data_IF_430850649433
#
_entry.id   IF_430850649433
#
_cell.length_a   1.000
_cell.length_b   1.000
_cell.length_c   1.000
_cell.angle_alpha   90.00
_cell.angle_beta   90.00
_cell.angle_gamma   90.00
#
_symmetry.space_group_name_H-M   'P 1'
#
loop_
_entity.id
_entity.type
_entity.pdbx_description
1 polymer ?
#
# COMPACT_ATOMS: atom_id res chain seq x y z
N UNK A 1 -19.12 -12.81 -29.26
CA UNK A 1 -18.71 -11.80 -28.41
C UNK A 1 -18.76 -12.75 -26.78
N UNK A 2 -17.69 -12.40 -26.24
CA UNK A 2 -17.95 -12.91 -24.62
C UNK A 2 -19.36 -12.79 -24.13
N UNK A 3 -19.91 -13.62 -23.51
CA UNK A 3 -21.13 -13.58 -22.86
C UNK A 3 -20.68 -12.23 -21.66
N UNK A 4 -19.75 -12.28 -20.87
CA UNK A 4 -19.69 -11.17 -19.58
C UNK A 4 -19.83 -10.11 -20.40
N UNK A 5 -18.51 -10.06 -21.83
CA UNK A 5 -18.77 -8.28 -22.27
C UNK A 5 -19.88 -7.93 -22.36
N UNK A 6 -20.90 -8.90 -23.04
CA UNK A 6 -22.26 -8.48 -23.36
C UNK A 6 -23.18 -7.98 -21.94
N UNK A 7 -23.22 -8.38 -20.55
CA UNK A 7 -23.22 -8.72 -19.83
C UNK A 7 -22.94 -7.19 -18.88
N UNK A 8 -21.91 -6.87 -19.08
CA UNK A 8 -20.95 -5.94 -18.38
C UNK A 8 -21.36 -4.62 -19.61
N UNK A 9 -21.46 -4.58 -20.41
CA UNK A 9 -21.73 -3.38 -21.13
C UNK A 9 -23.29 -2.81 -21.46
N UNK A 10 -24.34 -3.88 -21.32
CA UNK A 10 -25.99 -3.83 -20.21
C UNK A 10 -26.15 -3.64 -19.62
N UNK A 11 -24.83 -3.40 -18.20
CA UNK A 11 -25.06 -3.11 -16.92
C UNK A 11 -24.12 -1.92 -16.28
N UNK A 12 -23.47 -1.28 -17.19
CA UNK A 12 -22.14 -0.13 -16.80
C UNK A 12 -22.69 0.96 -15.83
N UNK A 13 -24.50 1.40 -16.45
CA UNK A 13 -24.48 2.59 -15.80
C UNK A 13 -24.62 2.18 -14.20
N UNK A 14 -25.66 0.73 -13.77
CA UNK A 14 -25.79 0.18 -12.89
C UNK A 14 -24.39 -0.07 -11.61
N UNK A 15 -23.05 -0.73 -12.64
CA UNK A 15 -22.53 -1.19 -12.08
C UNK A 15 -21.30 0.57 -11.24
N UNK A 16 -21.59 1.31 -11.92
CA UNK A 16 -21.14 2.98 -11.86
C UNK A 16 -21.71 3.16 -11.02
N UNK A 17 -22.99 3.25 -10.67
CA UNK A 17 -24.14 3.79 -9.76
C UNK A 17 -23.82 3.21 -8.54
N UNK A 18 -23.25 1.93 -8.08
CA UNK A 18 -23.59 0.68 -7.09
C UNK A 18 -22.09 1.35 -6.57
N UNK A 19 -21.22 1.82 -7.20
CA UNK A 19 -19.63 1.93 -6.81
C UNK A 19 -19.91 3.35 -6.28
N UNK A 20 -20.54 4.31 -6.76
CA UNK A 20 -21.03 5.73 -6.27
C UNK A 20 -21.80 5.54 -5.10
N UNK A 21 -22.64 4.61 -4.84
CA UNK A 21 -23.34 5.11 -3.38
C UNK A 21 -22.63 4.10 -2.50
N UNK A 22 -21.70 3.15 -2.87
CA UNK A 22 -20.75 2.54 -2.02
C UNK A 22 -19.79 4.02 -1.44
N UNK A 23 -19.16 4.65 -2.39
CA UNK A 23 -18.27 5.96 -2.23
C UNK A 23 -18.67 7.21 -0.98
N UNK A 24 -20.39 6.94 -0.92
CA UNK A 24 -20.88 7.92 -0.09
C UNK A 24 -20.71 7.55 0.99
N UNK A 25 -20.01 6.73 1.77
CA UNK A 25 -20.18 5.92 2.77
C UNK A 25 -18.72 6.56 3.03
N UNK A 26 -18.96 6.91 4.30
CA UNK A 26 -17.65 7.95 4.85
C UNK A 26 -16.78 6.93 6.24
N UNK A 27 -16.43 6.14 5.25
CA UNK A 27 -15.57 4.53 6.45
C UNK A 27 -14.48 5.03 7.21
N UNK A 28 -13.93 6.19 7.35
CA UNK A 28 -12.78 6.43 7.84
C UNK A 28 -12.34 6.14 9.25
N UNK A 29 -11.19 4.92 9.02
CA UNK A 29 -11.00 3.73 10.21
C UNK A 29 -10.25 4.80 11.19
N UNK A 30 -9.75 5.71 11.24
CA UNK A 30 -8.66 6.37 11.81
C UNK A 30 -9.73 7.15 12.97
N UNK A 31 -10.48 7.45 12.78
CA UNK A 31 -11.49 8.47 13.33
C UNK A 31 -13.14 8.03 14.03
N UNK A 32 -13.04 7.37 14.90
CA UNK A 32 -13.80 7.28 16.29
C UNK A 32 -15.61 7.48 16.05
N UNK A 33 -16.06 8.76 15.25
CA UNK A 33 -16.81 9.73 14.58
C UNK A 33 -17.51 8.89 13.82
N UNK A 34 -16.64 8.03 13.10
CA UNK A 34 -17.50 7.45 11.59
C UNK A 34 -17.60 5.81 12.17
N UNK A 35 -17.48 5.72 13.22
CA UNK A 35 -17.52 3.68 13.92
C UNK A 35 -18.72 3.28 12.83
N UNK A 36 -19.93 4.00 13.03
CA UNK A 36 -21.23 3.77 12.61
C UNK A 36 -21.41 3.81 11.29
N UNK A 37 -20.26 4.15 9.93
CA UNK A 37 -20.21 4.21 9.14
C UNK A 37 -18.86 3.17 8.24
N UNK A 38 -18.32 2.62 9.73
CA UNK A 38 -17.89 1.52 9.05
C UNK A 38 -18.42 0.15 8.82
N UNK A 39 -19.40 0.24 10.15
CA UNK A 39 -19.89 -0.85 10.41
C UNK A 39 -21.60 -0.91 9.17
N UNK A 40 -21.64 0.40 8.37
CA UNK A 40 -22.91 0.53 7.57
C UNK A 40 -21.82 0.27 6.26
N UNK A 41 -20.44 0.82 5.96
CA UNK A 41 -20.01 -0.20 4.54
C UNK A 41 -19.71 -1.38 4.90
N UNK A 42 -19.16 -1.96 5.52
CA UNK A 42 -18.97 -3.53 5.87
C UNK A 42 -20.52 -4.32 5.46
N UNK A 43 -21.37 -3.46 6.21
CA UNK A 43 -22.81 -3.97 5.44
C UNK A 43 -23.42 -3.96 3.80
N UNK A 44 -23.07 -2.62 3.46
CA UNK A 44 -23.07 -2.78 2.48
C UNK A 44 -21.96 -3.35 1.17
N UNK A 45 -20.95 -3.96 1.62
CA UNK A 45 -19.77 -4.34 0.84
C UNK A 45 -20.70 -6.11 1.20
N UNK A 46 -20.69 -6.72 2.29
CA UNK A 46 -21.38 -8.11 2.33
C UNK A 46 -23.17 -8.13 1.64
N UNK A 47 -23.62 -7.11 1.24
CA UNK A 47 -24.70 -7.18 0.51
C UNK A 47 -24.32 -7.31 -0.84
N UNK A 48 -23.21 -6.51 -1.76
CA UNK A 48 -22.74 -6.39 -2.43
C UNK A 48 -22.60 -7.91 -3.21
N UNK A 49 -21.74 -8.44 -2.02
CA UNK A 49 -21.38 -9.89 -2.34
C UNK A 49 -22.55 -10.87 -2.77
N UNK A 50 -23.37 -10.72 -1.85
CA UNK A 50 -24.46 -11.84 -2.21
C UNK A 50 -25.62 -11.52 -3.33
N UNK A 51 -25.40 -10.13 -3.90
CA UNK A 51 -26.24 -9.62 -4.82
C UNK A 51 -25.66 -10.01 -6.23
N UNK A 52 -24.03 -10.19 -5.80
CA UNK A 52 -23.10 -10.79 -7.34
C UNK A 52 -23.15 -12.24 -7.17
N UNK A 53 -24.40 -13.19 -6.05
CA UNK A 53 -23.72 -14.39 -6.15
C UNK A 53 -22.81 -15.16 -5.68
N UNK A 54 -22.47 -14.68 -4.36
CA UNK A 54 -22.08 -15.35 -3.14
C UNK A 54 -22.75 -16.19 -2.52
N UNK A 55 -22.33 -17.31 -2.53
CA UNK A 55 -22.97 -18.05 -1.19
C UNK A 55 -23.07 -18.10 0.07
N UNK A 56 -21.95 -17.49 0.68
CA UNK A 56 -22.18 -16.97 2.15
C UNK A 56 -20.81 -15.34 2.09
N UNK A 57 -22.12 -14.28 2.76
CA UNK A 57 -21.10 -13.14 2.91
C UNK A 57 -21.66 -12.88 4.53
N UNK A 58 -20.45 -12.83 5.09
CA UNK A 58 -20.86 -12.81 6.46
C UNK A 58 -19.44 -11.60 7.13
N UNK A 59 -20.19 -11.32 7.65
CA UNK A 59 -19.03 -9.98 8.44
C UNK A 59 -18.55 -10.70 10.24
N UNK A 60 -17.64 -10.35 10.11
CA UNK A 60 -16.79 -10.83 11.21
C UNK A 60 -16.24 -9.50 12.19
N UNK A 61 -17.10 -9.70 13.63
CA UNK A 61 -16.23 -8.64 14.02
C UNK A 61 -15.25 -8.79 14.98
N UNK A 62 -14.38 -7.95 15.05
CA UNK A 62 -12.97 -7.92 15.26
C UNK A 62 -12.74 -7.01 16.60
N UNK A 63 -11.74 -6.83 17.68
CA UNK A 63 -11.34 -5.75 18.70
C UNK A 63 -11.62 -4.56 18.06
N UNK A 64 -11.42 -4.14 16.52
CA UNK A 64 -11.61 -3.04 16.21
C UNK A 64 -12.48 -3.07 15.12
N UNK A 65 -12.39 -2.60 13.69
CA UNK A 65 -13.54 -3.01 12.52
C UNK A 65 -13.64 -3.89 11.98
N UNK A 66 -14.77 -4.45 11.60
CA UNK A 66 -14.88 -5.75 11.06
C UNK A 66 -14.41 -6.19 9.31
N UNK A 67 -14.36 -7.20 9.35
CA UNK A 67 -13.60 -7.78 8.23
C UNK A 67 -15.29 -8.54 7.28
N UNK A 68 -15.11 -8.30 6.31
CA UNK A 68 -15.92 -8.66 5.14
C UNK A 68 -15.98 -10.16 5.12
N UNK A 69 -15.72 -11.06 4.88
CA UNK A 69 -15.93 -12.11 3.85
C UNK A 69 -16.93 -12.75 3.29
N UNK A 70 -16.16 -13.59 1.88
CA UNK A 70 -17.45 -14.15 1.06
C UNK A 70 -16.83 -15.18 -0.04
N UNK A 71 -17.82 -15.96 0.03
CA UNK A 71 -17.65 -17.08 -0.91
C UNK A 71 -18.41 -17.55 -1.93
N UNK A 72 -17.73 -18.21 -2.94
CA UNK A 72 -18.56 -19.23 -3.88
C UNK A 72 -17.72 -20.23 -4.07
N UNK A 73 -18.19 -21.70 -3.89
CA UNK A 73 -17.41 -23.09 -3.76
C UNK A 73 -18.61 -23.54 -5.30
N UNK A 74 -18.07 -23.38 -6.32
CA UNK A 74 -18.75 -24.09 -7.45
C UNK A 74 -18.41 -25.49 -7.87
N UNK A 75 -17.05 -25.65 -7.59
CA UNK A 75 -16.78 -27.11 -7.76
C UNK A 75 -15.76 -27.51 -6.92
N UNK A 76 -15.36 -28.19 -5.94
CA UNK A 76 -14.16 -28.62 -5.19
C UNK A 76 -13.38 -28.88 -6.07
N UNK A 77 -13.34 -29.15 -7.13
CA UNK A 77 -11.75 -29.77 -7.65
C UNK A 77 -11.52 -28.42 -8.48
N UNK A 78 -12.27 -26.80 -8.38
CA UNK A 78 -11.52 -25.84 -8.92
C UNK A 78 -10.11 -25.14 -8.56
N UNK A 79 -9.67 -24.56 -8.84
CA UNK A 79 -8.83 -23.83 -8.04
C UNK A 79 -9.76 -22.52 -7.29
N UNK A 80 -9.15 -22.20 -6.31
CA UNK A 80 -9.13 -21.16 -5.33
C UNK A 80 -8.71 -19.65 -5.32
N UNK A 81 -9.59 -18.71 -5.53
CA UNK A 81 -8.82 -17.71 -5.77
C UNK A 81 -9.23 -16.77 -4.24
N UNK A 82 -8.59 -15.98 -3.51
CA UNK A 82 -8.85 -15.04 -2.52
C UNK A 82 -8.61 -14.29 -2.84
N UNK A 83 -9.27 -13.03 -2.95
CA UNK A 83 -9.70 -11.42 -3.08
C UNK A 83 -9.43 -10.81 -1.76
N UNK A 84 -8.50 -10.86 -1.75
CA UNK A 84 -8.54 -9.29 -0.78
C UNK A 84 -8.26 -7.69 -1.26
N UNK A 85 -9.08 -7.02 -0.34
CA UNK A 85 -9.12 -5.53 -0.41
C UNK A 85 -9.55 -5.16 0.73
N UNK A 86 -9.56 -3.71 0.93
CA UNK A 86 -10.00 -2.70 2.02
C UNK A 86 -11.58 -1.75 1.62
N UNK A 87 -12.26 -1.87 2.80
CA UNK A 87 -13.59 -0.89 2.35
C UNK A 87 -13.55 0.67 3.51
N UNK A 88 -12.01 0.41 4.71
CA UNK A 88 -11.66 1.79 4.77
C UNK A 88 -10.95 2.81 4.11
N UNK A 89 -10.92 4.31 3.94
CA UNK A 89 -10.38 5.02 3.54
C UNK A 89 -9.54 5.74 4.87
N UNK A 90 -8.51 6.95 3.92
CA UNK A 90 -8.05 7.62 5.21
C UNK A 90 -8.85 8.99 5.33
N UNK A 91 -8.13 9.81 6.11
CA UNK A 91 -8.95 10.89 6.57
C UNK A 91 -8.96 11.49 5.62
N UNK A 92 -10.19 12.74 4.84
CA UNK A 92 -10.26 13.70 3.77
C UNK A 92 -9.19 14.63 4.27
N UNK A 93 -9.12 15.27 5.30
CA UNK A 93 -8.27 16.28 5.35
C UNK A 93 -6.91 16.76 4.86
N UNK A 94 -6.80 18.00 4.26
CA UNK A 94 -7.43 19.22 4.81
C UNK A 94 -8.84 19.50 3.61
N UNK A 95 -9.88 19.48 4.06
CA UNK A 95 -11.49 19.58 3.24
C UNK A 95 -11.00 20.92 2.51
N UNK A 96 -10.40 21.71 2.70
CA UNK A 96 -10.81 23.30 1.89
C UNK A 96 -9.73 23.03 0.52
N UNK A 97 -9.83 21.92 0.30
CA UNK A 97 -8.70 21.84 -0.97
C UNK A 97 -9.50 20.86 -1.95
N UNK A 98 -10.60 20.41 -1.12
CA UNK A 98 -11.13 19.61 -2.18
C UNK A 98 -12.18 20.41 -3.11
N UNK A 99 -12.17 20.08 -4.85
CA UNK A 99 -13.37 20.44 -5.84
C UNK A 99 -14.72 19.96 -5.05
N UNK A 100 -15.07 18.88 -4.85
CA UNK A 100 -16.38 18.79 -4.44
C UNK A 100 -16.38 18.03 -2.87
N UNK A 101 -17.34 17.56 -2.31
CA UNK A 101 -17.21 16.86 -1.21
C UNK A 101 -16.38 15.70 -1.08
N UNK A 102 -15.62 15.34 -0.16
CA UNK A 102 -14.97 13.77 -0.16
C UNK A 102 -15.66 12.60 -0.51
N UNK A 103 -16.95 12.67 0.05
CA UNK A 103 -17.86 12.03 0.20
C UNK A 103 -19.32 12.01 -0.46
N UNK A 104 -18.87 13.11 -1.88
CA UNK A 104 -19.74 13.55 -2.10
C UNK A 104 -18.94 13.17 -3.96
N UNK A 105 -19.62 11.65 -4.31
CA UNK A 105 -18.57 11.47 -5.43
C UNK A 105 -19.02 11.95 -6.56
N UNK A 106 -18.37 12.91 -7.41
CA UNK A 106 -18.66 13.95 -8.71
C UNK A 106 -18.03 13.21 -9.98
N UNK A 107 -18.51 13.32 -10.87
CA UNK A 107 -18.00 13.09 -11.95
C UNK A 107 -17.53 13.97 -12.77
N UNK A 108 -15.94 13.91 -12.94
CA UNK A 108 -15.75 15.08 -13.92
C UNK A 108 -14.76 14.81 -15.44
N UNK A 109 -14.79 14.79 -16.25
CA UNK A 109 -14.17 14.45 -17.61
C UNK A 109 -13.50 12.78 -17.39
N UNK A 110 -14.71 12.13 -17.15
CA UNK A 110 -14.91 10.56 -17.30
C UNK A 110 -13.85 9.65 -15.75
N UNK A 111 -14.04 10.52 -14.80
CA UNK A 111 -13.06 10.57 -13.55
C UNK A 111 -14.14 10.51 -12.59
N UNK A 112 -13.83 9.87 -11.62
CA UNK A 112 -14.53 10.45 -10.14
C UNK A 112 -13.67 10.29 -8.99
N UNK A 113 -14.17 11.61 -8.76
CA UNK A 113 -13.57 12.44 -7.90
C UNK A 113 -14.31 11.90 -6.06
N UNK A 114 -13.48 11.34 -5.75
CA UNK A 114 -14.03 10.72 -3.96
C UNK A 114 -12.79 10.16 -3.02
N UNK A 115 -13.03 10.52 -2.04
CA UNK A 115 -12.05 9.50 -1.00
C UNK A 115 -12.44 7.84 -1.35
N UNK A 116 -11.84 7.25 -1.49
CA UNK A 116 -11.42 6.32 -1.45
C UNK A 116 -12.13 5.39 -3.31
N UNK A 117 -12.09 6.45 -4.24
CA UNK A 117 -12.34 5.79 -5.16
C UNK A 117 -11.39 4.90 -6.36
N UNK A 118 -9.84 5.06 -5.83
CA UNK A 118 -8.94 4.48 -6.09
C UNK A 118 -8.69 3.86 -5.06
N UNK A 119 -8.53 3.77 -3.98
CA UNK A 119 -7.61 3.22 -2.93
C UNK A 119 -8.77 2.92 -1.49
N UNK A 120 -9.29 1.84 -1.57
CA UNK A 120 -9.33 0.75 -2.38
C UNK A 120 -11.02 0.58 -2.83
N UNK A 121 -11.39 0.93 -2.29
CA UNK A 121 -13.18 0.82 -2.94
C UNK A 121 -13.31 0.59 -4.30
N UNK A 122 -12.80 1.32 -4.85
CA UNK A 122 -12.96 1.86 -6.67
C UNK A 122 -12.67 0.27 -7.14
N UNK A 123 -11.12 -0.38 -6.99
CA UNK A 123 -10.67 -1.45 -7.00
C UNK A 123 -11.19 -2.99 -6.33
N UNK A 124 -11.45 -2.94 -5.31
CA UNK A 124 -11.36 -4.18 -4.49
C UNK A 124 -12.92 -4.70 -5.53
N UNK A 125 -13.96 -3.31 -5.54
CA UNK A 125 -15.19 -3.15 -5.83
C UNK A 125 -15.62 -4.17 -7.77
N UNK A 126 -14.31 -4.03 -8.52
CA UNK A 126 -13.72 -4.29 -9.87
C UNK A 126 -14.12 -5.73 -9.12
N UNK A 127 -13.47 -6.79 -8.62
CA UNK A 127 -13.89 -7.52 -8.51
C UNK A 127 -15.32 -8.68 -7.97
N UNK A 128 -15.92 -7.72 -7.02
CA UNK A 128 -17.73 -8.20 -6.76
C UNK A 128 -18.17 -7.76 -7.81
N UNK A 129 -18.13 -6.84 -9.20
CA UNK A 129 -18.89 -6.95 -10.03
C UNK A 129 -18.45 -8.20 -11.54
N UNK A 130 -17.35 -8.34 -11.49
CA UNK A 130 -16.44 -9.83 -12.06
C UNK A 130 -17.48 -11.04 -11.42
N UNK A 131 -17.30 -10.98 -9.98
CA UNK A 131 -18.22 -12.02 -9.61
C UNK A 131 -19.55 -12.36 -10.47
N UNK A 132 -20.21 -11.08 -10.12
CA UNK A 132 -21.29 -10.99 -10.67
C UNK A 132 -21.69 -11.46 -12.24
N UNK A 133 -20.95 -10.78 -13.05
CA UNK A 133 -20.38 -11.13 -14.35
C UNK A 133 -20.53 -12.84 -14.34
N UNK A 134 -19.41 -13.54 -14.04
CA UNK A 134 -19.01 -15.01 -14.29
C UNK A 134 -20.38 -15.51 -13.57
N UNK A 135 -20.92 -15.38 -12.75
CA UNK A 135 -22.67 -16.17 -11.81
C UNK A 135 -23.70 -15.75 -12.99
N UNK A 136 -23.51 -14.83 -13.36
CA UNK A 136 -25.10 -14.15 -14.28
C UNK A 136 -24.70 -15.09 -15.75
N UNK A 137 -23.81 -14.99 -16.26
CA UNK A 137 -23.38 -15.89 -17.22
C UNK A 137 -22.76 -17.41 -17.57
N UNK A 138 -22.98 -18.01 -16.57
CA UNK A 138 -22.36 -19.32 -15.89
C UNK A 138 -21.56 -19.27 -16.98
N UNK A 139 -19.83 -18.69 -16.39
CA UNK A 139 -18.59 -18.62 -16.60
C UNK A 139 -17.34 -18.73 -15.76
N UNK A 140 -18.24 -19.32 -14.62
CA UNK A 140 -17.17 -19.62 -13.24
C UNK A 140 -16.73 -20.25 -13.63
N UNK A 141 -15.24 -20.58 -13.45
CA UNK A 141 -14.20 -21.63 -13.83
C UNK A 141 -13.19 -21.68 -12.35
N UNK A 142 -13.32 -20.99 -11.00
CA UNK A 142 -12.58 -20.89 -10.23
C UNK A 142 -13.31 -21.32 -9.03
N UNK A 143 -13.27 -21.25 -7.54
CA UNK A 143 -14.22 -20.93 -6.48
C UNK A 143 -13.19 -19.32 -6.16
N UNK A 144 -14.23 -18.84 -5.14
CA UNK A 144 -13.88 -17.05 -4.98
C UNK A 144 -13.61 -17.11 -3.73
N UNK A 145 -13.10 -16.48 -3.28
CA UNK A 145 -13.22 -16.07 -1.67
C UNK A 145 -13.12 -14.61 -1.61
N UNK A 146 -13.30 -13.88 -0.70
CA UNK A 146 -13.00 -12.90 -0.52
C UNK A 146 -12.81 -12.19 0.92
N UNK A 147 -11.66 -11.43 1.18
CA UNK A 147 -11.78 -10.72 2.67
C UNK A 147 -11.36 -9.40 2.40
N UNK A 148 -12.51 -8.57 3.11
CA UNK A 148 -12.37 -7.15 2.48
C UNK A 148 -12.47 -6.52 3.93
N UNK A 149 -11.56 -6.12 4.57
CA UNK A 149 -10.82 -5.25 5.64
C UNK A 149 -11.38 -3.92 5.90
N UNK A 150 -11.66 -3.46 6.97
CA UNK A 150 -11.59 -2.08 7.37
C UNK A 150 -10.54 -1.38 8.21
N UNK A 151 -9.74 -1.80 8.51
CA UNK A 151 -8.29 -1.94 9.28
C UNK A 151 -7.20 -1.12 8.47
N UNK A 152 -6.93 -1.63 6.68
CA UNK A 152 -5.90 -1.56 6.35
C UNK A 152 -5.44 -0.01 6.20
N UNK A 153 -5.76 1.31 6.47
CA UNK A 153 -5.21 2.33 6.33
C UNK A 153 -4.97 2.68 7.60
N UNK A 154 -5.33 1.73 8.84
CA UNK A 154 -4.15 2.03 10.35
C UNK A 154 -3.55 1.02 10.54
N UNK A 155 -3.06 0.15 9.61
CA UNK A 155 -1.99 -0.90 9.75
C UNK A 155 -2.64 -2.10 9.89
N UNK A 156 -3.91 -2.49 9.75
CA UNK A 156 -4.35 -3.86 9.84
C UNK A 156 -4.41 -3.83 11.32
N UNK A 157 -4.46 -3.95 12.75
CA UNK A 157 -3.71 -4.37 13.80
C UNK A 157 -4.47 -5.41 14.07
N UNK A 158 -6.33 -6.04 13.87
CA UNK A 158 -6.83 -6.71 13.68
C UNK A 158 -6.65 -8.55 12.99
N UNK A 159 -5.95 -8.01 11.74
CA UNK A 159 -5.98 -8.94 10.37
C UNK A 159 -5.26 -10.53 10.79
N UNK A 160 -3.94 -9.70 11.50
CA UNK A 160 -3.18 -10.65 12.09
C UNK A 160 -4.11 -12.21 12.84
N UNK A 161 -4.61 -11.73 13.51
CA UNK A 161 -5.45 -12.44 14.70
C UNK A 161 -7.00 -13.36 13.53
N UNK A 162 -7.54 -12.37 12.74
CA UNK A 162 -8.56 -13.20 12.17
C UNK A 162 -8.05 -14.12 11.35
N UNK A 163 -6.82 -14.14 10.38
CA UNK A 163 -6.24 -14.88 9.58
C UNK A 163 -5.77 -15.93 10.25
N UNK A 164 -4.83 -15.72 11.43
CA UNK A 164 -4.51 -17.29 12.64
C UNK A 164 -5.54 -17.97 13.00
N UNK A 165 -6.83 -17.04 13.21
CA UNK A 165 -7.70 -18.08 13.51
C UNK A 165 -8.61 -18.96 12.53
N UNK A 166 -8.76 -18.48 11.26
CA UNK A 166 -9.91 -18.44 10.41
C UNK A 166 -8.71 -19.55 9.22
N UNK A 167 -7.12 -20.06 9.12
CA UNK A 167 -6.76 -20.78 8.20
C UNK A 167 -7.17 -21.53 7.66
N UNK A 168 -8.30 -22.45 7.67
CA UNK A 168 -9.11 -23.22 7.26
C UNK A 168 -10.42 -23.02 5.83
N UNK A 169 -10.78 -21.82 6.58
CA UNK A 169 -11.65 -20.33 6.10
C UNK A 169 -10.94 -20.28 4.89
N UNK A 170 -9.52 -19.43 4.88
CA UNK A 170 -8.58 -18.86 4.03
C UNK A 170 -8.00 -19.79 2.63
N UNK A 171 -8.25 -20.88 2.80
CA UNK A 171 -7.52 -21.97 2.34
C UNK A 171 -7.83 -21.29 0.60
N UNK A 172 -6.61 -21.40 0.04
CA UNK A 172 -7.25 -21.03 -1.45
C UNK A 172 -5.93 -21.10 -2.40
N UNK A 173 -5.56 -21.46 -3.71
CA UNK A 173 -4.65 -21.31 -4.18
C UNK A 173 -3.40 -20.36 -4.50
N UNK A 174 -3.99 -19.08 -4.67
CA UNK A 174 -3.73 -17.62 -5.39
C UNK A 174 -4.45 -16.61 -4.01
N UNK A 175 -3.40 -15.79 -3.87
CA UNK A 175 -4.28 -14.24 -3.58
C UNK A 175 -4.39 -13.31 -4.56
N UNK A 176 -5.38 -12.71 -4.76
CA UNK A 176 -5.27 -11.43 -5.36
C UNK A 176 -6.01 -10.31 -4.96
N UNK A 177 -5.04 -9.23 -5.32
CA UNK A 177 -5.35 -7.83 -4.86
C UNK A 177 -4.60 -7.14 -5.96
N UNK A 178 -5.88 -6.02 -6.01
CA UNK A 178 -5.70 -4.52 -7.08
C UNK A 178 -5.51 -3.71 -6.58
N UNK A 179 -5.36 -3.13 -4.78
CA UNK A 179 -4.68 -2.28 -4.47
C UNK A 179 -3.32 -1.68 -4.75
N UNK A 180 -3.38 -1.58 -5.50
CA UNK A 180 -1.63 -0.94 -6.58
C UNK A 180 -2.30 -0.28 -8.11
N UNK A 181 -1.29 0.42 -8.15
CA UNK A 181 -1.64 1.47 -9.62
C UNK A 181 -0.65 0.54 -10.80
N UNK A 182 -0.93 0.90 -12.18
CA UNK A 182 -0.62 0.68 -13.40
C UNK A 182 0.28 2.00 -13.83
N UNK A 183 1.20 1.39 -14.73
CA UNK A 183 1.91 2.95 -15.20
C UNK A 183 0.78 4.16 -16.03
N UNK A 184 0.60 3.28 -16.72
CA UNK A 184 -0.56 4.04 -17.67
C UNK A 184 -1.73 3.18 -18.47
N UNK A 185 -2.65 3.08 -19.00
CA UNK A 185 -3.66 2.74 -19.96
C UNK A 185 -2.86 2.24 -21.49
N UNK A 186 -1.80 3.11 -21.78
CA UNK A 186 -1.31 2.52 -22.80
C UNK A 186 -0.02 1.61 -22.57
N UNK A 187 0.37 1.71 -21.62
CA UNK A 187 1.78 0.70 -20.85
C UNK A 187 1.20 0.35 -19.30
N UNK A 188 0.39 -1.11 -19.42
CA UNK A 188 -0.34 -1.49 -18.38
C UNK A 188 0.81 -1.90 -17.56
N UNK A 189 0.63 -2.23 -16.18
CA UNK A 189 1.95 -2.96 -15.58
C UNK A 189 1.63 -3.66 -14.34
N UNK A 190 2.23 -4.48 -13.78
CA UNK A 190 1.70 -5.51 -12.58
C UNK A 190 3.02 -5.21 -11.69
N UNK A 191 2.44 -4.95 -10.64
CA UNK A 191 3.55 -5.00 -9.46
C UNK A 191 3.68 -6.48 -9.03
N UNK A 192 5.47 -6.59 -9.26
CA UNK A 192 5.55 -7.96 -8.90
C UNK A 192 6.59 -8.22 -7.49
N UNK A 193 6.44 -6.84 -6.52
CA UNK A 193 6.76 -6.69 -5.54
C UNK A 193 6.41 -5.36 -4.59
N UNK A 194 6.26 -5.46 -3.51
CA UNK A 194 5.59 -3.98 -2.19
C UNK A 194 7.37 -4.58 -1.59
N UNK A 195 7.26 -2.89 -0.76
CA UNK A 195 8.50 -2.78 -0.15
C UNK A 195 8.13 -3.56 1.28
N UNK A 196 9.42 -3.64 1.83
CA UNK A 196 9.14 -3.89 3.40
C UNK A 196 9.46 -2.27 3.86
N UNK A 197 8.85 -2.79 5.45
CA UNK A 197 8.59 -1.69 6.18
C UNK A 197 9.65 -1.51 7.68
N UNK A 198 10.52 -0.97 8.34
CA UNK A 198 10.64 -0.72 9.90
C UNK A 198 10.33 0.95 10.24
N UNK A 199 9.70 0.92 10.98
CA UNK A 199 8.85 2.24 11.39
C UNK A 199 9.50 2.67 13.06
N UNK A 200 10.51 3.42 13.22
CA UNK A 200 11.06 3.51 15.04
C UNK A 200 10.53 4.95 15.00
N UNK A 201 11.03 4.96 16.05
CA UNK A 201 11.32 6.26 16.93
C UNK A 201 12.31 6.62 17.58
N UNK A 202 13.18 7.61 17.55
CA UNK A 202 14.52 7.80 18.49
C UNK A 202 14.54 9.17 19.24
N UNK A 203 14.77 8.66 20.31
CA UNK A 203 14.89 9.76 21.65
C UNK A 203 16.35 9.94 22.62
N UNK A 204 16.40 11.77 22.10
CA UNK A 204 18.17 11.75 22.69
C UNK A 204 18.00 13.01 23.58
N UNK A 205 18.01 11.61 24.88
CA UNK A 205 18.26 13.00 26.23
C UNK A 205 19.36 13.26 26.82
N UNK A 206 19.64 14.32 26.91
CA UNK A 206 20.83 15.14 26.99
C UNK A 206 20.85 15.92 29.18
N UNK A 207 20.36 17.06 29.12
CA UNK A 207 20.26 17.35 30.73
C UNK A 207 18.67 17.04 31.69
N UNK A 208 18.82 17.12 32.76
CA UNK A 208 17.20 16.52 33.56
C UNK A 208 16.27 17.47 33.33
N UNK A 209 16.79 18.35 32.17
CA UNK A 209 15.67 19.92 32.37
C UNK A 209 16.34 20.66 31.46
N UNK A 210 14.95 21.30 30.80
CA UNK A 210 15.22 22.48 30.08
C UNK A 210 16.06 23.91 30.67
N UNK A 211 17.58 24.23 29.61
CA UNK A 211 18.18 24.70 30.69
C UNK A 211 18.45 26.22 29.31
N UNK A 212 18.89 27.05 30.13
CA UNK A 212 19.04 28.68 29.73
C UNK A 212 20.09 28.67 28.57
N UNK A 213 20.22 28.67 27.12
CA UNK A 213 20.93 28.46 25.79
C UNK A 213 22.51 29.26 26.70
N UNK A 214 22.22 30.92 27.18
CA UNK A 214 23.33 31.52 27.26
C UNK A 214 23.93 31.47 28.21
N UNK A 215 23.21 30.53 29.22
CA UNK A 215 24.71 30.16 30.31
C UNK A 215 24.66 28.99 29.85
N UNK A 216 24.45 27.85 30.16
CA UNK A 216 24.80 26.57 29.59
C UNK A 216 25.42 25.48 28.12
N UNK A 217 24.94 26.98 27.28
CA UNK A 217 25.29 26.94 25.16
C UNK A 217 27.43 26.60 25.37
N UNK A 218 27.48 25.58 24.77
CA UNK A 218 28.71 25.06 24.38
C UNK A 218 29.56 24.29 25.98
N UNK A 219 28.87 24.27 26.93
CA UNK A 219 29.21 23.45 28.16
C UNK A 219 28.59 22.48 28.25
N UNK A 220 27.04 22.59 28.19
CA UNK A 220 25.84 21.13 27.59
C UNK A 220 25.58 20.23 26.48
N UNK A 221 25.34 19.26 26.23
CA UNK A 221 24.94 18.99 24.80
C UNK A 221 23.49 19.14 24.35
N UNK A 222 23.65 19.68 23.32
CA UNK A 222 22.28 20.04 22.76
C UNK A 222 21.32 18.81 22.26
N UNK A 223 20.49 18.21 22.87
CA UNK A 223 20.03 16.97 22.07
C UNK A 223 19.56 16.94 20.75
N UNK A 224 19.00 18.37 20.13
CA UNK A 224 18.96 18.60 18.69
C UNK A 224 19.82 18.41 17.90
N UNK A 225 20.80 19.18 18.40
CA UNK A 225 21.93 18.88 17.92
C UNK A 225 22.74 17.69 17.83
N UNK A 226 22.90 16.81 18.30
CA UNK A 226 23.40 15.69 18.71
C UNK A 226 22.40 14.77 17.90
N UNK A 227 21.27 14.98 17.87
CA UNK A 227 20.24 13.76 16.76
C UNK A 227 20.36 14.47 15.46
N UNK A 228 20.66 15.73 15.22
CA UNK A 228 20.81 16.22 13.74
C UNK A 228 22.06 15.43 13.25
N UNK A 229 23.16 15.27 13.83
CA UNK A 229 24.84 14.87 13.46
C UNK A 229 24.25 12.98 13.35
N UNK A 230 23.62 12.77 13.99
CA UNK A 230 23.20 11.06 14.15
C UNK A 230 22.55 11.26 13.40
N UNK A 231 21.24 11.47 12.66
CA UNK A 231 20.65 11.29 11.26
C UNK A 231 21.29 11.74 10.39
N UNK A 232 22.07 12.70 10.37
CA UNK A 232 23.50 13.22 9.11
C UNK A 232 24.58 12.16 8.88
N UNK A 233 24.48 11.29 9.72
CA UNK A 233 25.84 10.17 10.08
C UNK A 233 24.67 8.72 9.39
N UNK A 234 23.41 8.70 9.12
CA UNK A 234 23.16 7.47 8.64
C UNK A 234 23.12 7.62 6.94
N UNK A 235 23.74 8.80 6.03
CA UNK A 235 23.78 8.82 5.07
C UNK A 235 25.39 8.94 4.57
N UNK A 236 26.04 8.31 3.34
CA UNK A 236 27.46 9.40 2.94
C UNK A 236 26.78 10.36 1.95
N UNK A 237 27.85 10.86 1.23
CA UNK A 237 27.89 11.74 -0.19
C UNK A 237 27.08 11.34 -0.95
N UNK A 238 27.15 10.24 -1.43
CA UNK A 238 26.70 9.19 -2.43
C UNK A 238 24.95 9.18 -1.91
N UNK A 239 24.66 9.69 -0.40
CA UNK A 239 23.10 9.18 0.00
C UNK A 239 22.81 7.45 0.08
N UNK A 240 24.13 6.36 0.19
CA UNK A 240 24.23 5.37 0.28
C UNK A 240 24.46 5.41 1.85
N UNK A 241 23.08 4.14 2.17
CA UNK A 241 22.97 4.25 4.33
C UNK A 241 24.58 3.69 4.91
N UNK A 242 24.81 4.11 5.64
CA UNK A 242 26.21 3.85 6.35
C UNK A 242 25.86 2.75 7.59
N UNK A 243 24.47 2.42 7.92
CA UNK A 243 24.10 1.90 8.87
C UNK A 243 24.93 0.08 8.73
N UNK A 244 26.20 -0.23 9.29
CA UNK A 244 26.99 -1.33 9.78
C UNK A 244 25.66 -2.60 8.78
N UNK A 245 26.07 -3.41 8.12
CA UNK A 245 25.14 -4.51 7.70
C UNK A 245 23.55 -4.01 7.00
N UNK A 246 23.39 -3.06 7.18
CA UNK A 246 22.09 -2.73 6.18
C UNK A 246 21.64 -3.56 5.03
N UNK A 247 22.95 -3.36 4.38
CA UNK A 247 22.28 -4.17 2.50
C UNK A 247 22.94 -5.55 2.75
N UNK A 248 23.66 -5.92 3.82
CA UNK A 248 24.15 -7.67 4.20
C UNK A 248 23.22 -8.59 2.99
N UNK A 249 21.74 -8.09 3.10
CA UNK A 249 20.99 -9.40 2.48
C UNK A 249 20.25 -8.49 1.58
N UNK A 250 20.62 -7.63 0.96
CA UNK A 250 20.17 -6.92 -0.76
C UNK A 250 20.63 -7.75 -1.66
N UNK A 251 19.80 -8.05 -2.22
CA UNK A 251 20.16 -9.04 -3.57
C UNK A 251 20.49 -7.54 -4.78
N UNK A 252 21.56 -7.23 -5.19
CA UNK A 252 21.96 -6.51 -6.35
C UNK A 252 20.96 -6.95 -7.65
N UNK A 253 20.10 -6.27 -8.47
CA UNK A 253 19.82 -6.25 -9.55
C UNK A 253 20.95 -6.72 -10.71
N UNK A 254 20.74 -7.88 -11.45
CA UNK A 254 21.58 -7.81 -12.64
C UNK A 254 21.63 -6.95 -13.64
N UNK A 255 22.16 -7.13 -14.48
CA UNK A 255 22.72 -5.49 -15.50
C UNK A 255 21.12 -5.74 -16.25
N UNK A 256 20.76 -7.14 -16.73
CA UNK A 256 19.91 -7.50 -17.63
C UNK A 256 18.41 -7.00 -17.02
N UNK A 257 18.16 -7.09 -15.72
CA UNK A 257 17.46 -6.86 -14.84
C UNK A 257 16.91 -5.01 -14.48
N UNK A 258 18.03 -4.10 -14.92
CA UNK A 258 17.91 -3.09 -15.15
C UNK A 258 17.72 -2.54 -16.37
N UNK A 259 18.27 -3.32 -17.67
CA UNK A 259 17.44 -3.26 -18.35
C UNK A 259 16.30 -3.33 -18.80
N UNK A 260 15.99 -3.84 -18.05
CA UNK A 260 13.94 -4.08 -18.53
C UNK A 260 13.43 -3.56 -17.40
N UNK A 261 13.77 -3.18 -16.26
CA UNK A 261 13.53 -1.77 -16.10
C UNK A 261 13.75 -0.59 -16.09
N UNK A 262 14.55 -0.51 -17.14
CA UNK A 262 14.57 1.19 -17.94
C UNK A 262 13.57 1.01 -19.11
N UNK A 263 12.77 -0.25 -19.45
CA UNK A 263 11.66 -0.24 -20.84
C UNK A 263 10.48 0.18 -19.87
N UNK A 264 10.39 0.80 -18.83
CA UNK A 264 9.15 1.35 -18.27
C UNK A 264 9.70 2.54 -18.57
N UNK A 265 8.14 3.79 -19.04
CA UNK A 265 8.17 4.62 -19.55
C UNK A 265 8.71 5.75 -18.03
N UNK A 266 9.32 6.39 -18.47
CA UNK A 266 9.39 7.61 -17.67
C UNK A 266 9.72 8.71 -17.49
N UNK A 267 9.19 10.07 -17.27
CA UNK A 267 9.54 11.42 -17.93
C UNK A 267 9.98 11.76 -16.78
N UNK A 268 11.62 12.10 -16.55
CA UNK A 268 12.35 12.67 -15.45
C UNK A 268 11.47 14.38 -15.16
N UNK A 269 11.26 15.14 -16.47
CA UNK A 269 11.00 16.09 -16.48
C UNK A 269 9.47 16.44 -15.61
N UNK A 270 8.66 15.70 -16.31
CA UNK A 270 7.25 16.06 -15.95
C UNK A 270 7.14 15.45 -14.59
N UNK A 271 7.86 14.38 -13.81
CA UNK A 271 8.12 14.19 -12.62
C UNK A 271 8.64 15.64 -11.94
N UNK A 272 9.37 15.78 -12.02
CA UNK A 272 9.85 16.96 -11.02
C UNK A 272 8.52 18.35 -11.41
N UNK A 273 8.36 18.61 -12.62
CA UNK A 273 7.26 19.26 -13.01
C UNK A 273 5.86 19.15 -11.81
N UNK A 274 5.51 18.22 -12.10
CA UNK A 274 4.59 17.14 -11.13
C UNK A 274 4.75 17.69 -9.71
N UNK A 275 5.90 17.19 -8.81
CA UNK A 275 6.54 17.64 -7.86
C UNK A 275 6.55 18.85 -7.41
N UNK A 276 6.87 19.96 -8.21
CA UNK A 276 7.50 21.49 -8.14
C UNK A 276 8.86 21.29 -7.86
N UNK A 277 9.46 20.03 -7.75
CA UNK A 277 11.26 20.27 -7.14
C UNK A 277 12.01 20.43 -8.44
N UNK A 278 13.45 21.07 -8.46
CA UNK A 278 14.16 21.41 -9.11
C UNK A 278 14.87 20.50 -9.66
N UNK A 279 15.49 19.74 -8.82
CA UNK A 279 16.27 18.01 -8.72
C UNK A 279 15.87 16.96 -8.57
N UNK A 280 16.05 15.48 -8.84
CA UNK A 280 16.04 14.44 -7.54
C UNK A 280 16.69 14.37 -6.71
N UNK A 281 16.67 13.61 -6.11
CA UNK A 281 17.33 13.18 -4.51
C UNK A 281 17.51 11.37 -4.30
N UNK A 282 18.26 10.81 -4.42
CA UNK A 282 18.48 9.40 -3.59
C UNK A 282 19.84 8.65 -3.76
N UNK A 283 20.47 7.74 -3.55
CA UNK A 283 21.48 6.82 -3.37
C UNK A 283 21.91 7.12 -5.47
N UNK A 284 23.50 7.20 -5.16
CA UNK A 284 23.88 7.85 -6.53
C UNK A 284 23.66 6.18 -7.31
N UNK A 285 24.10 6.41 -8.70
CA UNK A 285 24.24 5.31 -9.40
C UNK A 285 22.90 4.41 -9.82
N UNK A 286 22.06 4.86 -9.24
CA UNK A 286 20.41 4.09 -9.06
C UNK A 286 19.63 5.55 -10.15
N UNK A 287 18.26 5.13 -11.05
CA UNK A 287 17.56 5.98 -11.53
C UNK A 287 16.42 6.13 -10.41
N UNK A 288 15.60 6.83 -10.59
CA UNK A 288 14.19 7.21 -9.84
C UNK A 288 13.43 6.15 -10.01
N UNK A 289 13.12 4.85 -10.44
CA UNK A 289 12.35 4.25 -10.52
C UNK A 289 13.56 3.05 -9.61
N UNK A 290 14.18 2.79 -9.74
CA UNK A 290 15.39 1.67 -8.88
C UNK A 290 15.41 2.38 -7.54
N UNK A 291 15.44 3.73 -7.32
CA UNK A 291 15.71 3.95 -5.81
C UNK A 291 14.29 3.31 -5.06
N UNK A 292 13.14 3.97 -5.80
CA UNK A 292 11.79 3.28 -5.09
C UNK A 292 11.33 2.37 -5.06
N UNK A 293 11.87 1.50 -6.06
CA UNK A 293 11.19 -0.18 -6.33
C UNK A 293 12.42 -1.21 -5.26
N UNK A 294 13.94 -0.86 -6.47
CA UNK A 294 14.78 -2.24 -6.02
C UNK A 294 15.50 -1.47 -4.69
N UNK A 295 15.99 -0.54 -4.46
CA UNK A 295 16.96 -0.08 -3.48
C UNK A 295 15.93 0.40 -1.77
N UNK A 296 17.02 -0.58 -0.67
CA UNK A 296 16.27 0.47 0.36
C UNK A 296 16.47 1.89 0.81
N UNK A 297 15.52 2.47 1.55
CA UNK A 297 15.90 3.72 1.66
C UNK A 297 15.79 3.85 3.29
N UNK A 298 16.22 5.01 3.79
CA UNK A 298 15.78 5.57 5.27
C UNK A 298 15.38 7.06 5.24
N UNK A 299 14.00 7.34 5.74
CA UNK A 299 13.79 8.68 5.65
C UNK A 299 13.25 8.96 6.95
N UNK A 300 13.42 10.15 7.65
CA UNK A 300 12.62 11.38 8.13
C UNK A 300 11.85 11.53 8.48
N UNK A 301 10.49 11.32 8.62
CA UNK A 301 9.44 11.79 8.79
C UNK A 301 8.86 12.53 9.73
N UNK A 302 9.60 12.79 11.70
CA UNK A 302 9.24 13.59 11.92
C UNK A 302 10.85 13.85 12.77
N UNK A 303 10.70 15.54 12.88
CA UNK A 303 11.50 15.42 14.17
C UNK A 303 11.42 16.78 15.25
N UNK A 304 11.16 16.67 16.26
CA UNK A 304 10.89 17.99 17.26
C UNK A 304 11.88 17.29 18.61
N UNK A 305 11.99 19.02 18.77
CA UNK A 305 12.41 19.40 20.42
C UNK A 305 12.54 21.07 20.77
N UNK A 306 13.14 21.12 21.25
CA UNK A 306 13.15 22.74 22.19
C UNK A 306 11.47 23.34 22.15
N UNK A 307 11.90 24.31 21.90
CA UNK A 307 10.40 25.44 21.62
C UNK A 307 9.63 25.34 20.54
N UNK A 308 9.04 25.85 20.26
CA UNK A 308 8.16 25.52 19.13
C UNK A 308 6.66 26.72 18.79
N UNK A 309 6.34 27.05 20.35
CA UNK A 309 5.57 28.25 20.65
C UNK A 309 5.99 29.71 19.64
N UNK A 310 5.07 30.60 19.84
CA UNK A 310 5.01 31.75 19.54
C UNK A 310 6.05 32.68 20.09
N UNK A 311 6.79 33.36 19.50
CA UNK A 311 8.15 34.38 19.75
C UNK A 311 9.38 33.15 19.96
N UNK A 312 10.26 34.09 20.71
CA UNK A 312 11.32 33.40 21.41
C UNK A 312 11.73 32.98 22.16
N UNK A 313 12.27 31.78 22.57
CA UNK A 313 12.86 31.50 23.32
C UNK A 313 14.64 30.65 23.69
N UNK A 314 15.30 31.32 24.36
CA UNK A 314 16.71 31.03 24.40
C UNK A 314 17.01 29.65 25.45
N UNK A 315 16.94 28.29 24.89
CA UNK A 315 16.97 27.50 25.60
C UNK A 315 17.27 26.26 24.96
N UNK A 316 18.02 25.26 25.53
CA UNK A 316 18.56 24.12 25.19
C UNK A 316 17.91 23.23 25.68
N UNK A 317 17.29 22.15 25.21
CA UNK A 317 16.10 22.00 25.56
C UNK A 317 17.03 20.31 26.25
N UNK A 318 15.84 19.27 27.27
CA UNK A 318 16.49 18.22 27.78
C UNK A 318 16.25 17.07 26.71
N UNK A 319 14.99 17.20 25.77
CA UNK A 319 15.02 15.97 24.90
C UNK A 319 15.31 16.28 23.23
N UNK A 320 14.99 15.23 22.48
CA UNK A 320 14.70 15.64 20.98
C UNK A 320 14.43 14.36 20.46
N UNK A 321 13.65 14.43 19.86
CA UNK A 321 12.86 12.79 18.84
C UNK A 321 12.53 13.08 17.64
N UNK A 322 13.07 12.03 16.74
CA UNK A 322 12.97 11.61 15.44
C UNK A 322 11.79 10.39 15.02
N UNK A 323 10.95 10.55 14.09
CA UNK A 323 10.40 9.19 13.59
C UNK A 323 11.41 8.90 12.42
N UNK A 324 11.64 7.63 12.11
CA UNK A 324 12.40 6.92 11.13
C UNK A 324 11.78 6.47 10.15
N UNK A 325 11.37 5.89 9.11
CA UNK A 325 11.16 4.90 8.63
C UNK A 325 12.17 4.51 7.16
N UNK A 326 12.61 3.18 7.49
CA UNK A 326 13.19 2.29 6.57
C UNK A 326 12.17 1.88 5.86
N UNK A 327 12.44 1.96 3.92
CA UNK A 327 11.74 0.67 3.41
C UNK A 327 12.34 0.06 3.03
N UNK A 328 12.33 -1.24 2.88
CA UNK A 328 12.86 -2.69 2.85
C UNK A 328 12.45 -2.95 1.52
N UNK A 329 13.96 -3.82 1.05
CA UNK A 329 13.67 -4.96 -0.23
C UNK A 329 13.92 -6.14 -0.18
N UNK A 330 13.59 -7.14 -1.06
CA UNK A 330 13.66 -8.54 -0.92
C UNK A 330 14.49 -8.97 -0.15
N UNK A 331 14.40 -10.13 0.81
CA UNK A 331 15.50 -10.62 1.75
C UNK A 331 15.83 -9.90 2.86
N UNK A 332 15.38 -8.78 3.09
CA UNK A 332 15.48 -7.57 4.48
C UNK A 332 14.94 -8.48 4.91
N UNK A 333 14.98 -8.41 6.37
CA UNK A 333 13.95 -8.90 7.42
C UNK A 333 13.83 -7.37 7.95
N UNK A 334 12.51 -7.35 8.84
CA UNK A 334 11.95 -5.79 8.87
C UNK A 334 12.86 -5.56 10.39
N UNK A 335 12.71 -6.81 11.72
CA UNK A 335 13.30 -6.70 12.50
C UNK A 335 14.69 -7.16 12.63
N UNK A 336 15.72 -7.48 11.62
CA UNK A 336 16.46 -7.72 11.90
C UNK A 336 17.31 -5.98 11.45
N UNK A 337 16.95 -5.08 10.30
CA UNK A 337 17.28 -3.70 9.87
C UNK A 337 16.75 -3.23 11.27
N UNK A 338 15.36 -3.38 12.16
CA UNK A 338 15.26 -2.67 12.96
C UNK A 338 15.82 -2.57 14.10
N UNK A 339 16.78 -3.82 14.84
CA UNK A 339 17.73 -3.99 15.09
C UNK A 339 19.15 -3.26 15.02
N UNK A 340 19.32 -3.55 13.85
CA UNK A 340 20.52 -2.66 13.13
C UNK A 340 20.46 -1.06 13.39
N UNK A 341 19.55 -0.23 12.56
CA UNK A 341 19.45 0.74 13.26
C UNK A 341 19.13 1.36 14.35
N UNK A 342 18.50 0.54 15.63
CA UNK A 342 18.41 1.27 16.75
C UNK A 342 19.72 0.83 17.19
N UNK A 343 20.48 -0.10 17.11
CA UNK A 343 22.17 -0.31 17.59
C UNK A 343 22.51 0.72 16.86
N UNK A 344 22.64 1.08 15.87
CA UNK A 344 23.74 1.88 15.00
C UNK A 344 23.40 3.64 15.94
N UNK A 345 22.24 3.40 16.18
CA UNK A 345 21.90 5.14 16.95
C UNK A 345 22.38 4.88 18.05
N UNK A 346 22.19 3.70 18.92
CA UNK A 346 22.94 3.93 20.19
C UNK A 346 24.43 3.78 20.65
N UNK A 347 25.28 3.15 19.54
CA UNK A 347 26.61 3.34 19.15
C UNK A 347 27.46 4.34 18.60
N UNK A 348 26.67 5.16 18.16
CA UNK A 348 27.22 6.61 17.55
C UNK A 348 26.90 7.56 18.47
N UNK A 349 26.06 7.20 19.85
CA UNK A 349 25.91 8.55 20.62
C UNK A 349 26.63 8.88 21.62
N UNK A 350 27.27 9.82 21.32
CA UNK A 350 28.64 10.84 22.68
C UNK A 350 28.09 10.48 23.54
N UNK A 351 29.29 10.36 24.47
CA UNK A 351 29.01 9.69 26.44
C UNK A 351 28.34 10.80 27.27
N UNK A 352 28.01 12.24 26.81
CA UNK A 352 27.14 12.94 27.30
C UNK A 352 25.33 13.22 26.97
N UNK A 353 25.28 12.02 26.35
CA UNK A 353 23.60 11.84 25.87
C UNK A 353 23.10 10.27 26.37
N UNK A 354 21.83 10.40 26.84
CA UNK A 354 21.34 8.90 26.26
C UNK A 354 20.29 8.67 25.37
N UNK A 355 20.28 7.63 24.27
CA UNK A 355 19.53 7.21 22.99
C UNK A 355 18.46 6.22 23.65
N UNK A 356 17.48 6.68 23.85
CA UNK A 356 16.27 5.90 23.77
C UNK A 356 15.90 5.41 22.31
N UNK A 357 15.16 4.05 22.10
CA UNK A 357 15.29 3.76 20.80
C UNK A 357 13.61 2.82 20.80
N UNK A 358 12.81 3.04 19.89
CA UNK A 358 11.78 2.25 20.12
C UNK A 358 11.04 1.89 18.46
N UNK A 359 10.94 0.55 18.56
CA UNK A 359 9.89 -0.01 17.39
C UNK A 359 8.50 0.53 17.37
N UNK A 360 7.58 0.78 16.42
CA UNK A 360 6.54 1.12 16.22
C UNK A 360 5.82 -0.24 15.86
N UNK A 361 6.32 -0.33 14.44
CA UNK A 361 5.84 -1.51 13.37
C UNK A 361 6.73 -1.59 12.51
N UNK A 362 6.16 -2.79 11.65
CA UNK A 362 7.29 -3.17 10.34
C UNK A 362 6.34 -4.39 9.77
N UNK A 363 7.12 -4.66 8.66
CA UNK A 363 6.45 -5.76 7.80
C UNK A 363 7.55 -5.98 7.00
N UNK A 364 7.54 -7.27 6.22
CA UNK A 364 8.55 -7.84 5.54
C UNK A 364 8.13 -7.72 3.98
N UNK A 365 9.47 -7.42 3.44
CA UNK A 365 8.76 -7.02 1.92
C UNK A 365 8.38 -8.36 1.18
N UNK A 366 7.71 -7.86 0.28
CA UNK A 366 7.36 -9.40 -0.62
C UNK A 366 7.18 -9.36 -2.23
N UNK A 367 7.73 -10.23 -2.80
CA UNK A 367 7.68 -10.35 -4.49
C UNK A 367 7.47 -11.27 -4.87
N UNK A 368 6.66 -11.60 -6.28
CA UNK A 368 6.02 -12.17 -6.98
C UNK A 368 6.75 -12.78 -8.18
N UNK A 369 7.40 -14.13 -8.26
CA UNK A 369 8.06 -14.67 -9.39
C UNK A 369 7.10 -14.27 -10.65
N UNK A 370 7.74 -13.96 -11.50
CA UNK A 370 7.54 -13.45 -13.01
C UNK A 370 7.42 -14.37 -13.92
N UNK A 371 7.55 -15.82 -13.48
CA UNK A 371 7.76 -17.10 -14.19
C UNK A 371 6.67 -17.94 -13.71
N UNK A 372 5.64 -17.36 -12.52
CA UNK A 372 4.97 -18.04 -11.43
C UNK A 372 3.78 -18.19 -13.11
N UNK A 373 2.68 -19.49 -12.48
CA UNK A 373 1.33 -19.42 -13.66
C UNK A 373 0.44 -18.54 -12.86
N UNK A 374 0.61 -18.21 -11.44
CA UNK A 374 -0.34 -16.87 -11.27
C UNK A 374 -0.06 -15.70 -11.38
N UNK A 375 1.54 -15.29 -11.75
CA UNK A 375 1.59 -14.13 -12.71
C UNK A 375 1.74 -14.17 -14.33
N UNK A 376 1.57 -15.30 -14.96
CA UNK A 376 1.58 -15.65 -16.19
C UNK A 376 0.37 -15.51 -16.73
N UNK A 377 -0.49 -15.77 -15.24
CA UNK A 377 -2.35 -15.91 -15.72
C UNK A 377 -2.96 -14.08 -15.36
N UNK A 378 -2.53 -13.69 -14.75
CA UNK A 378 -2.21 -12.29 -14.54
C UNK A 378 -2.14 -10.98 -15.76
N UNK A 379 -0.59 -11.24 -16.37
CA UNK A 379 -0.15 -10.84 -17.59
C UNK A 379 -0.87 -11.16 -18.76
N UNK A 380 -1.49 -12.63 -19.05
CA UNK A 380 -1.57 -12.86 -20.31
C UNK A 380 -3.48 -12.30 -20.23
N UNK A 381 -3.83 -12.26 -19.42
CA UNK A 381 -5.39 -11.38 -18.64
C UNK A 381 -5.40 -9.75 -19.26
N UNK A 382 -4.32 -9.67 -18.84
CA UNK A 382 -3.52 -7.82 -18.86
C UNK A 382 -3.39 -7.63 -20.52
N UNK A 383 -2.53 -8.48 -20.98
CA UNK A 383 -2.17 -8.63 -22.70
C UNK A 383 -3.81 -9.05 -23.37
N UNK A 384 -4.19 -9.72 -23.01
CA UNK A 384 -6.06 -10.21 -23.76
C UNK A 384 -7.09 -8.63 -23.89
N UNK A 385 -6.72 -7.77 -22.84
CA UNK A 385 -7.67 -6.89 -22.54
C UNK A 385 -7.07 -5.44 -23.22
N UNK A 386 -6.05 -5.03 -22.78
CA UNK A 386 -5.26 -3.81 -23.28
C UNK A 386 -4.32 -3.96 -24.50
N UNK A 387 -4.42 -5.39 -25.09
CA UNK A 387 -3.63 -5.79 -26.17
C UNK A 387 -2.22 -5.43 -26.35
N UNK A 388 -1.53 -5.13 -24.88
CA UNK A 388 -0.38 -5.17 -24.65
C UNK A 388 0.49 -6.40 -23.54
N UNK A 389 1.36 -7.13 -23.39
CA UNK A 389 1.94 -7.26 -22.00
C UNK A 389 2.09 -6.10 -21.07
N UNK A 390 2.19 -6.56 -20.44
CA UNK A 390 1.96 -5.35 -19.15
C UNK A 390 3.60 -5.73 -18.65
N UNK A 391 3.83 -4.54 -18.13
CA UNK A 391 5.34 -3.81 -17.81
C UNK A 391 5.83 -4.64 -16.13
N UNK A 392 6.34 -5.75 -15.75
CA UNK A 392 6.85 -5.76 -14.36
C UNK A 392 7.41 -4.65 -13.62
N UNK A 393 6.82 -4.41 -12.88
CA UNK A 393 7.46 -3.19 -12.11
C UNK A 393 7.53 -3.44 -10.72
N UNK A 394 8.41 -2.78 -9.96
CA UNK A 394 8.18 -2.74 -8.15
C UNK A 394 7.85 -1.83 -7.76
N UNK A 395 6.74 -2.01 -7.08
CA UNK A 395 6.08 -0.83 -6.22
C UNK A 395 6.81 -0.32 -5.24
N UNK A 396 6.70 0.72 -4.63
CA UNK A 396 7.25 1.72 -4.17
C UNK A 396 6.93 1.68 -2.59
N UNK A 397 5.35 1.51 -2.44
CA UNK A 397 4.92 1.24 -1.33
C UNK A 397 4.97 -0.36 -0.77
N UNK A 398 4.23 -0.10 0.43
CA UNK A 398 4.43 -1.31 1.50
C UNK A 398 2.81 -1.79 1.81
N UNK A 399 2.69 -2.91 1.34
CA UNK A 399 1.64 -3.63 2.20
C UNK A 399 1.73 -4.92 3.02
N UNK A 400 1.86 -4.35 4.11
CA UNK A 400 2.48 -5.24 5.27
C UNK A 400 1.40 -6.68 5.05
N UNK A 401 0.49 -6.59 5.35
CA UNK A 401 -0.54 -7.76 5.18
C UNK A 401 0.15 -9.34 4.03
N UNK A 402 0.63 -8.79 3.14
CA UNK A 402 1.73 -9.88 2.15
C UNK A 402 2.42 -10.43 2.40
N UNK A 403 3.33 -10.12 3.73
CA UNK A 403 4.22 -10.93 4.52
C UNK A 403 3.23 -12.08 5.32
N UNK A 404 1.97 -11.40 6.24
CA UNK A 404 1.37 -11.87 6.57
C UNK A 404 0.34 -13.22 6.00
N UNK A 405 -0.24 -12.77 4.90
CA UNK A 405 -0.31 -14.18 4.39
C UNK A 405 0.47 -14.94 3.31
N UNK A 406 1.51 -14.89 3.20
CA UNK A 406 2.50 -15.91 2.58
C UNK A 406 3.12 -16.42 3.96
N UNK A 407 3.25 -15.68 4.92
CA UNK A 407 4.09 -16.48 6.25
C UNK A 407 2.42 -17.79 7.07
N UNK A 408 1.60 -17.23 7.02
CA UNK A 408 0.47 -17.91 7.71
C UNK A 408 -0.28 -18.91 6.90
N UNK A 409 -0.37 -18.59 5.38
CA UNK A 409 -1.10 -19.65 4.51
C UNK A 409 -0.33 -19.92 3.60
N UNK A 410 0.65 -19.63 2.86
CA UNK A 410 1.59 -20.34 2.15
C UNK A 410 1.39 -19.90 0.68
N UNK A 411 0.24 -18.69 0.70
CA UNK A 411 0.27 -18.46 -0.55
C UNK A 411 0.32 -17.49 -1.32
N UNK A 412 0.74 -17.22 -2.79
CA UNK A 412 1.62 -16.80 -3.58
C UNK A 412 0.10 -15.51 -3.91
N UNK A 413 0.89 -14.38 -3.70
CA UNK A 413 0.04 -12.85 -4.14
C UNK A 413 0.08 -12.34 -5.77
N UNK A 414 -0.65 -11.96 -6.04
CA UNK A 414 -0.60 -11.21 -7.38
C UNK A 414 -1.26 -10.04 -7.40
N UNK A 415 -0.84 -8.88 -7.83
CA UNK A 415 -1.49 -8.21 -7.64
C UNK A 415 -1.38 -7.26 -9.17
N UNK A 416 -2.65 -6.70 -9.43
CA UNK A 416 -3.45 -6.38 -10.95
C UNK A 416 -4.13 -5.20 -10.15
N UNK A 417 -3.47 -4.16 -10.13
CA UNK A 417 -4.02 -2.83 -9.98
C UNK A 417 -4.34 -2.32 -11.22
N UNK A 418 -5.26 -1.10 -11.31
CA UNK A 418 -5.73 -0.67 -11.95
C UNK A 418 -5.88 1.19 -11.73
N UNK A 419 -5.50 1.36 -10.78
CA UNK A 419 -4.94 2.89 -9.93
C UNK A 419 -3.71 3.52 -11.47
N UNK A 420 -3.92 4.63 -10.94
CA UNK A 420 -2.41 5.22 -11.49
C UNK A 420 -2.31 6.34 -10.81
N UNK A 421 -0.56 6.54 -10.95
CA UNK A 421 0.13 7.36 -9.93
C UNK A 421 -0.42 8.82 -10.00
N UNK A 422 -0.94 9.23 -10.98
CA UNK A 422 -2.01 11.01 -10.89
C UNK A 422 -3.44 10.52 -9.94
N UNK A 423 -3.37 9.76 -9.67
CA UNK A 423 -5.32 9.41 -8.59
C UNK A 423 -4.60 9.89 -7.24
N UNK A 424 -4.09 11.16 -6.94
CA UNK A 424 -3.61 11.45 -5.50
C UNK A 424 -4.25 10.69 -4.08
N UNK A 425 -3.94 9.02 -4.79
CA UNK A 425 -3.85 8.50 -2.77
C UNK A 425 -3.48 9.46 -1.81
N UNK A 426 -4.48 9.43 -0.70
CA UNK A 426 -4.14 10.18 0.55
C UNK A 426 -4.10 11.08 0.44
N UNK A 427 -4.40 12.35 -0.75
CA UNK A 427 -4.29 13.56 -0.99
C UNK A 427 -5.81 14.30 -1.11
N UNK A 428 -5.83 15.02 -1.22
CA UNK A 428 -7.76 15.48 -1.35
C UNK A 428 -7.35 15.40 -3.12
N UNK A 429 -9.03 15.55 -3.71
CA UNK A 429 -9.05 15.41 -4.86
C UNK A 429 -8.79 14.10 -5.36
N UNK A 430 -8.71 13.07 -4.42
CA UNK A 430 -8.50 11.58 -5.12
C UNK A 430 -9.53 11.51 -6.31
N UNK A 431 -8.81 10.79 -7.07
CA UNK A 431 -9.89 10.25 -8.26
C UNK A 431 -9.46 9.03 -8.54
N UNK A 432 -10.82 8.30 -9.29
CA UNK A 432 -10.34 7.01 -10.37
C UNK A 432 -11.03 7.45 -11.44
N UNK A 433 -10.17 7.08 -12.80
CA UNK A 433 -10.57 7.02 -14.12
C UNK A 433 -11.89 5.61 -14.34
N UNK A 434 -12.84 5.99 -14.57
CA UNK A 434 -14.25 5.25 -15.16
C UNK A 434 -13.59 4.25 -16.19
N UNK A 435 -13.17 4.49 -17.32
CA UNK A 435 -12.34 3.20 -17.89
C UNK A 435 -11.70 2.77 -17.58
N UNK A 436 -10.72 2.64 -16.41
CA UNK A 436 -10.09 1.93 -15.17
C UNK A 436 -10.89 0.57 -14.58
N UNK A 437 -12.00 1.45 -14.24
CA UNK A 437 -13.38 0.43 -13.47
C UNK A 437 -13.22 -0.41 -14.16
N UNK A 438 -13.73 0.05 -15.47
CA UNK A 438 -14.45 -0.58 -16.47
C UNK A 438 -13.44 -1.68 -17.05
N UNK A 439 -12.56 -0.90 -17.32
CA UNK A 439 -10.94 -2.36 -17.66
C UNK A 439 -10.89 -3.41 -16.69
N UNK A 440 -10.91 -3.14 -15.16
CA UNK A 440 -10.79 -3.96 -14.43
C UNK A 440 -11.45 -5.08 -14.35
N UNK A 441 -13.38 -4.49 -14.17
CA UNK A 441 -14.40 -5.65 -14.45
C UNK A 441 -14.20 -6.58 -15.44
N UNK A 442 -13.67 -6.12 -16.85
CA UNK A 442 -13.40 -6.97 -18.02
C UNK A 442 -12.00 -7.97 -17.73
N UNK A 443 -10.88 -7.50 -17.08
CA UNK A 443 -9.96 -7.92 -17.01
C UNK A 443 -9.45 -9.26 -15.78
N UNK A 444 -10.58 -9.16 -15.33
CA UNK A 444 -10.42 -10.37 -13.77
C UNK A 444 -11.33 -11.38 -14.53
N UNK A 445 -11.94 -11.85 -14.92
CA UNK A 445 -12.51 -13.02 -15.43
C UNK A 445 -11.66 -13.71 -16.32
N UNK A 446 -11.26 -12.99 -17.43
CA UNK A 446 -9.51 -13.56 -17.87
C UNK A 446 -8.49 -14.23 -16.97
N UNK A 447 -8.47 -13.35 -15.49
CA UNK A 447 -7.66 -14.16 -14.76
C UNK A 447 -8.02 -15.15 -14.28
N UNK A 448 -9.29 -15.34 -13.98
CA UNK A 448 -9.79 -16.73 -13.26
C UNK A 448 -9.76 -17.64 -14.40
N UNK A 449 -10.14 -17.63 -15.92
CA UNK A 449 -10.13 -18.10 -16.54
C UNK A 449 -8.55 -19.10 -16.93
N UNK A 450 -7.23 -18.25 -17.13
CA UNK A 450 -6.20 -18.87 -17.49
C UNK A 450 -5.56 -19.10 -16.24
N UNK A 451 -6.19 -18.75 -15.09
CA UNK A 451 -5.58 -19.35 -13.80
C UNK A 451 -6.17 -20.89 -13.65
N UNK A 452 -7.45 -21.05 -14.17
CA UNK A 452 -7.89 -22.48 -13.94
C UNK A 452 -7.42 -23.05 -15.39
N UNK A 453 -6.70 -22.72 -16.62
CA UNK A 453 -6.01 -23.88 -17.51
C UNK A 453 -4.65 -23.83 -16.55
N UNK A 454 -4.80 -25.40 -16.12
CA UNK A 454 -3.51 -26.15 -15.57
C UNK A 454 -2.86 -26.33 -16.78
N UNK A 455 -1.63 -26.41 -16.10
CA UNK A 455 -0.09 -26.67 -16.83
C UNK A 455 -0.40 -28.50 -17.25
#
# INVERSE_FOLDING_TARGET
MNAWKEFQEANKDRFLQELLDLLRIPSVSAKSEHNDDMQACAKAVAKSLTDAGAQIATIYETEGHPIVYGEIIVDPSFPTVLVYGHYDVQPADPLELWHSGPFEPTIIDGKIFARGACDDKGQFYMHVKALEMMTKTNSMCTNIKFVIEGEEEIGSPNLATFVKANKDLLKADVILISDTAMISMDNPSIDIGVRGLSYIEIEVTGPNRDLHSGVYGGAVANPITILSKMIAACHDENNHITIPGFYDDVIESTASERAKMAEAPFDLNEFKQDLGIANIWGEKGYSTNERTGIRPTLEVNGIWGGYTGEGAKTVLPSKAFAKISCRLVPNQSSTVITEKVLNYFKSIAPDNVTVSAFEHHGGEPYITPIDSHEYQSAAKAIATTFGKEPIPVRGGGSIPICSLFEQELGLKIVFMGFGLDSDNLHSPNEKYDIVNFYKGIETIPYFHQFFAEKK
#
